data_IF_786553912116
#
_entry.id   IF_786553912116
#
_cell.length_a   1.000
_cell.length_b   1.000
_cell.length_c   1.000
_cell.angle_alpha   90.00
_cell.angle_beta   90.00
_cell.angle_gamma   90.00
#
_symmetry.space_group_name_H-M   'P 1'
#
loop_
_entity.id
_entity.type
_entity.pdbx_description
1 polymer ?
#
# COMPACT_ATOMS: atom_id res chain seq x y z
N UNK A 1 1.04 9.84 5.25
CA UNK A 1 1.51 8.35 6.11
C UNK A 1 2.61 7.76 5.92
N UNK A 2 3.62 7.31 6.60
CA UNK A 2 4.74 6.41 6.27
C UNK A 2 4.16 4.95 6.01
N UNK A 3 4.86 4.08 4.99
CA UNK A 3 4.45 2.93 4.43
C UNK A 3 5.76 1.76 4.61
N UNK A 4 5.09 0.93 5.07
CA UNK A 4 6.25 -0.52 5.51
C UNK A 4 5.86 -1.52 5.32
N UNK A 5 6.24 -2.28 4.64
CA UNK A 5 6.28 -4.20 3.75
C UNK A 5 6.02 -4.78 5.17
N UNK A 6 7.10 -4.70 6.05
CA UNK A 6 7.72 -5.86 6.67
C UNK A 6 7.31 -5.03 8.06
N UNK A 7 7.53 -6.10 9.10
CA UNK A 7 7.43 -5.98 10.61
C UNK A 7 8.41 -4.60 10.87
N UNK A 8 7.89 -3.56 11.52
CA UNK A 8 8.52 -2.80 11.92
C UNK A 8 8.62 -2.62 13.79
N UNK A 9 10.07 -2.46 14.28
CA UNK A 9 10.86 -2.35 15.45
C UNK A 9 10.67 -0.86 15.56
N UNK A 10 9.39 -0.95 17.05
CA UNK A 10 9.88 0.56 17.46
C UNK A 10 10.83 0.49 18.58
N UNK A 11 11.59 0.99 18.74
CA UNK A 11 12.31 2.05 19.70
C UNK A 11 11.86 3.35 20.56
N UNK A 12 11.82 3.80 21.92
CA UNK A 12 11.48 4.74 22.19
C UNK A 12 12.81 5.91 23.03
N UNK A 13 13.39 6.95 22.63
CA UNK A 13 14.21 7.51 23.43
C UNK A 13 13.17 8.83 23.60
N UNK A 14 13.43 8.78 24.96
CA UNK A 14 12.99 9.63 26.08
C UNK A 14 14.09 10.86 26.78
N UNK A 15 14.14 12.01 26.27
CA UNK A 15 15.17 12.78 27.11
C UNK A 15 14.28 14.05 27.48
N UNK A 16 14.89 14.44 29.08
CA UNK A 16 14.35 15.44 29.72
C UNK A 16 15.31 16.26 30.33
N UNK A 17 15.00 17.48 30.36
CA UNK A 17 15.84 18.26 31.19
C UNK A 17 15.80 18.18 32.87
N UNK A 18 14.58 17.53 33.30
CA UNK A 18 14.05 17.26 34.45
C UNK A 18 14.33 16.03 35.03
N UNK A 19 14.77 15.11 33.97
CA UNK A 19 14.61 13.56 34.16
C UNK A 19 13.37 13.23 34.04
N UNK A 20 13.55 12.27 32.75
CA UNK A 20 12.11 10.92 32.72
C UNK A 20 12.07 9.73 33.64
N UNK A 21 11.31 10.01 34.36
CA UNK A 21 10.70 9.00 35.77
C UNK A 21 10.13 7.72 34.91
N UNK A 22 9.21 7.45 34.01
CA UNK A 22 8.08 6.71 33.59
C UNK A 22 8.19 7.57 31.91
N UNK A 23 8.26 5.88 31.18
CA UNK A 23 7.71 6.26 29.96
C UNK A 23 6.67 4.61 29.31
N UNK A 24 5.50 5.49 29.06
CA UNK A 24 5.12 4.33 28.49
C UNK A 24 4.28 4.63 26.98
N UNK A 25 3.41 3.57 26.78
CA UNK A 25 3.27 3.52 25.14
C UNK A 25 1.34 3.46 24.95
N UNK A 26 0.85 3.57 23.92
CA UNK A 26 -0.29 3.06 22.96
C UNK A 26 -0.05 2.62 21.89
N UNK A 27 -0.69 1.92 21.41
CA UNK A 27 -0.55 1.85 19.93
C UNK A 27 -2.17 1.65 19.60
N UNK A 28 -2.79 2.60 18.48
CA UNK A 28 -4.05 2.02 17.98
C UNK A 28 -4.06 2.70 16.60
N UNK A 29 -5.14 2.70 15.99
CA UNK A 29 -5.19 2.62 14.48
C UNK A 29 -6.32 4.30 14.73
N UNK A 30 -6.27 5.14 15.74
CA UNK A 30 -7.39 5.86 15.67
C UNK A 30 -6.20 6.93 16.21
N UNK A 31 -6.84 8.70 15.72
CA UNK A 31 -6.23 9.27 16.50
C UNK A 31 -6.94 9.99 17.55
N UNK A 32 -6.61 10.36 18.89
CA UNK A 32 -7.16 10.34 19.89
C UNK A 32 -7.06 11.60 20.60
N UNK A 33 -7.85 12.45 20.83
CA UNK A 33 -8.10 13.89 22.00
C UNK A 33 -7.41 13.78 22.75
N UNK A 34 -6.36 14.66 23.86
CA UNK A 34 -6.11 14.33 25.19
C UNK A 34 -7.18 13.95 26.73
N UNK A 35 -8.61 14.08 26.22
CA UNK A 35 -9.28 13.60 26.81
C UNK A 35 -9.21 11.99 26.88
N UNK A 36 -9.38 11.18 26.03
CA UNK A 36 -9.31 9.88 25.51
C UNK A 36 -7.83 9.48 26.09
N UNK A 37 -6.71 10.16 25.74
CA UNK A 37 -5.33 9.71 26.32
C UNK A 37 -5.50 9.47 27.98
N UNK A 38 -6.26 10.17 28.57
CA UNK A 38 -6.67 10.98 29.74
C UNK A 38 -7.02 9.01 30.26
N UNK A 39 -7.58 8.42 29.86
CA UNK A 39 -8.68 7.69 30.06
C UNK A 39 -8.20 6.10 30.00
N UNK A 40 -7.34 6.08 29.11
CA UNK A 40 -6.69 5.10 28.38
C UNK A 40 -5.57 4.58 29.25
N UNK A 41 -5.38 3.04 29.13
CA UNK A 41 -4.21 2.42 29.84
C UNK A 41 -3.26 2.12 28.89
N UNK A 42 -1.92 3.01 28.81
CA UNK A 42 -0.82 2.76 28.58
C UNK A 42 -0.09 1.91 28.90
N UNK A 43 0.43 0.96 28.06
CA UNK A 43 1.67 -0.11 28.81
C UNK A 43 2.99 0.45 28.84
N UNK A 44 3.89 0.44 29.80
CA UNK A 44 4.82 0.66 30.33
C UNK A 44 6.36 0.21 29.32
N UNK A 45 7.19 1.06 28.69
CA UNK A 45 8.16 0.54 27.86
C UNK A 45 9.03 0.19 28.75
N UNK A 46 10.06 -0.70 28.53
CA UNK A 46 11.04 -1.46 28.98
C UNK A 46 11.76 -2.11 27.70
N UNK A 47 11.51 -2.22 26.56
CA UNK A 47 12.24 -2.52 25.74
C UNK A 47 11.93 -2.33 24.63
N UNK A 48 12.19 -2.45 23.52
CA UNK A 48 12.27 -2.12 22.25
C UNK A 48 10.89 -3.03 21.53
N UNK A 49 9.66 -2.59 20.86
CA UNK A 49 8.83 -3.81 20.26
C UNK A 49 8.12 -3.19 19.22
N UNK A 50 7.67 -4.86 18.18
CA UNK A 50 7.70 -4.70 17.23
C UNK A 50 6.01 -4.54 16.48
N UNK A 51 5.43 -4.14 15.62
CA UNK A 51 4.51 -4.13 15.18
C UNK A 51 4.40 -4.61 13.65
N UNK A 52 3.36 -5.36 13.19
CA UNK A 52 2.96 -6.74 12.33
C UNK A 52 2.40 -5.61 11.17
N UNK A 53 2.56 -6.23 10.13
CA UNK A 53 2.24 -6.23 8.78
C UNK A 53 0.38 -6.14 9.01
N UNK A 54 -0.48 -5.60 8.28
CA UNK A 54 -1.68 -5.23 7.72
C UNK A 54 -2.25 -4.66 8.60
N UNK A 55 -2.00 -3.54 8.68
CA UNK A 55 -2.31 -2.54 9.93
C UNK A 55 -2.15 -0.84 9.67
N UNK A 56 -3.11 0.07 10.18
CA UNK A 56 -2.56 1.60 10.51
C UNK A 56 -2.14 1.54 11.79
N UNK A 57 -1.40 2.10 12.00
CA UNK A 57 -0.91 2.48 13.29
C UNK A 57 -0.27 3.78 13.82
N UNK A 58 -1.14 4.53 15.00
CA UNK A 58 -0.33 5.05 15.43
C UNK A 58 0.20 4.99 17.28
N UNK A 59 1.25 5.52 17.21
CA UNK A 59 2.13 5.76 18.54
C UNK A 59 1.74 6.44 19.21
N UNK A 60 1.19 6.30 20.67
CA UNK A 60 1.23 7.47 21.35
C UNK A 60 1.96 7.64 22.56
N UNK A 61 3.14 8.15 22.96
CA UNK A 61 4.33 7.98 24.19
C UNK A 61 3.26 9.00 25.18
N UNK A 62 3.73 8.53 26.07
CA UNK A 62 2.75 8.88 27.57
C UNK A 62 4.56 9.37 28.37
N UNK A 63 4.81 10.46 28.97
CA UNK A 63 6.21 10.03 29.21
C UNK A 63 5.65 11.30 30.53
N UNK A 64 6.20 10.45 31.77
CA UNK A 64 6.32 11.77 33.21
C UNK A 64 7.70 11.45 33.81
N UNK A 65 7.98 13.18 34.36
CA UNK A 65 8.82 13.62 35.01
C UNK A 65 8.81 13.24 36.30
N UNK A 66 9.94 13.63 37.10
CA UNK A 66 9.73 14.05 38.23
C UNK A 66 8.80 14.57 39.38
N UNK A 67 8.71 15.55 38.91
CA UNK A 67 7.56 16.66 39.39
C UNK A 67 6.17 15.80 38.65
N UNK A 68 5.89 14.95 38.28
CA UNK A 68 4.82 14.33 37.97
C UNK A 68 4.16 14.99 37.10
N UNK A 69 4.38 15.67 35.89
CA UNK A 69 3.81 16.47 34.81
C UNK A 69 3.59 15.11 34.02
N UNK A 70 2.96 15.41 33.16
CA UNK A 70 2.32 14.39 31.97
C UNK A 70 2.56 14.90 31.02
N UNK A 71 3.01 14.47 29.64
CA UNK A 71 3.64 14.93 28.46
C UNK A 71 3.06 13.33 27.15
N UNK A 72 2.27 13.96 26.34
CA UNK A 72 2.34 13.02 25.33
C UNK A 72 2.40 13.48 23.89
N UNK A 73 3.27 12.15 23.26
CA UNK A 73 3.30 12.65 22.40
C UNK A 73 3.03 11.56 21.50
N UNK A 74 3.11 12.15 20.09
CA UNK A 74 2.43 10.98 18.62
C UNK A 74 3.57 10.94 17.86
N UNK A 75 3.43 9.63 17.17
CA UNK A 75 4.09 9.39 15.93
C UNK A 75 3.44 10.03 14.42
N UNK A 76 3.82 9.62 13.66
CA UNK A 76 2.93 9.60 11.87
C UNK A 76 1.82 8.50 12.43
N UNK A 77 1.23 8.79 11.36
CA UNK A 77 0.80 7.45 11.03
C UNK A 77 1.46 6.74 10.46
N UNK A 78 1.44 5.26 10.65
CA UNK A 78 2.28 4.20 10.10
C UNK A 78 1.27 3.57 9.21
N UNK A 79 1.44 2.94 7.94
CA UNK A 79 0.43 1.87 7.20
C UNK A 79 1.91 1.01 7.07
N UNK A 80 1.40 -0.51 7.86
CA UNK A 80 2.18 -1.94 6.98
C UNK A 80 1.41 -2.68 6.24
N UNK A 81 2.03 -2.68 5.46
CA UNK A 81 0.83 -3.55 4.43
C UNK A 81 2.03 -4.99 4.17
N UNK A 82 2.00 -6.19 3.78
CA UNK A 82 2.37 -7.01 3.11
C UNK A 82 1.58 -7.85 1.97
N UNK A 83 0.55 -6.99 1.81
CA UNK A 83 -0.19 -7.53 0.63
C UNK A 83 0.03 -7.43 -0.62
N UNK A 84 -0.21 -8.24 -1.64
CA UNK A 84 0.41 -7.56 -2.50
C UNK A 84 -0.86 -7.36 -3.70
N UNK A 85 -0.71 -6.29 -4.34
CA UNK A 85 -1.83 -5.62 -5.29
C UNK A 85 -2.52 -6.71 -6.09
N UNK A 86 -3.67 -7.37 -6.64
CA UNK A 86 -4.43 -8.19 -7.44
C UNK A 86 -4.71 -7.50 -8.49
N UNK A 87 -4.43 -8.09 -9.61
CA UNK A 87 -4.65 -7.82 -11.09
C UNK A 87 -5.64 -8.90 -11.85
N UNK A 88 -7.09 -8.33 -11.77
CA UNK A 88 -8.30 -9.04 -12.48
C UNK A 88 -8.62 -8.76 -14.01
N UNK A 89 -9.46 -9.13 -14.69
CA UNK A 89 -9.91 -9.06 -15.89
C UNK A 89 -8.93 -9.84 -17.17
N UNK A 90 -7.83 -10.02 -16.78
CA UNK A 90 -6.83 -10.66 -17.86
C UNK A 90 -6.21 -11.57 -17.30
N UNK A 91 -5.80 -12.48 -17.85
CA UNK A 91 -5.34 -13.92 -17.29
C UNK A 91 -3.91 -13.97 -18.17
N UNK A 92 -2.87 -14.13 -17.15
CA UNK A 92 -1.87 -14.54 -17.35
C UNK A 92 -1.29 -14.92 -18.51
N UNK A 93 -0.37 -14.62 -19.61
CA UNK A 93 0.09 -15.24 -20.68
C UNK A 93 -1.01 -16.13 -21.69
N UNK A 94 -2.48 -14.85 -21.82
CA UNK A 94 -3.17 -14.92 -22.70
C UNK A 94 -3.09 -14.25 -23.77
N UNK A 95 -3.55 -14.50 -25.08
CA UNK A 95 -3.74 -13.46 -26.09
C UNK A 95 -5.07 -12.94 -26.18
N UNK A 96 -5.39 -11.71 -26.43
CA UNK A 96 -6.53 -10.78 -26.77
C UNK A 96 -6.55 -10.47 -28.11
N UNK A 97 -7.65 -10.28 -28.80
CA UNK A 97 -7.96 -10.03 -29.86
C UNK A 97 -8.74 -8.74 -30.13
N UNK A 98 -9.23 -8.14 -28.86
CA UNK A 98 -10.02 -7.05 -28.80
C UNK A 98 -9.71 -6.28 -27.46
N UNK A 99 -10.29 -4.93 -27.29
CA UNK A 99 -9.82 -4.35 -25.88
C UNK A 99 -10.57 -4.86 -24.71
N UNK A 100 -9.54 -5.50 -23.47
CA UNK A 100 -9.58 -5.62 -22.37
C UNK A 100 -9.91 -4.78 -20.83
N UNK A 101 -10.69 -4.61 -20.17
CA UNK A 101 -10.37 -3.85 -18.88
C UNK A 101 -9.82 -4.92 -18.18
N UNK A 102 -8.80 -3.69 -17.60
CA UNK A 102 -8.07 -4.23 -16.56
C UNK A 102 -8.49 -3.79 -15.41
N UNK A 103 -8.68 -4.60 -14.13
CA UNK A 103 -8.92 -3.97 -12.56
C UNK A 103 -7.94 -4.10 -11.75
N UNK A 104 -7.68 -3.09 -10.82
CA UNK A 104 -6.91 -3.36 -9.51
C UNK A 104 -7.29 -3.47 -8.12
N UNK A 105 -7.24 -4.73 -7.89
CA UNK A 105 -7.87 -4.57 -6.03
C UNK A 105 -6.72 -4.22 -4.99
N UNK A 106 -6.43 -3.03 -4.58
CA UNK A 106 -5.23 -2.41 -3.99
C UNK A 106 -5.73 -1.09 -3.28
N UNK A 107 -5.51 -1.27 -1.90
CA UNK A 107 -5.80 -0.03 -1.23
C UNK A 107 -5.17 0.83 -1.33
N UNK A 108 -3.76 1.43 -1.42
CA UNK A 108 -2.83 1.88 -1.51
C UNK A 108 -1.55 1.56 -2.69
N UNK A 109 -2.43 2.01 -3.81
CA UNK A 109 -1.63 1.77 -4.90
C UNK A 109 -0.64 2.74 -5.46
N UNK A 110 1.11 3.09 -5.52
CA UNK A 110 1.71 3.99 -6.06
C UNK A 110 1.70 4.02 -7.60
N UNK A 111 2.26 3.14 -8.13
CA UNK A 111 1.88 3.05 -9.67
C UNK A 111 1.38 1.78 -10.12
N UNK A 112 0.68 2.25 -11.74
CA UNK A 112 0.20 0.80 -12.47
C UNK A 112 0.94 1.56 -13.93
N UNK A 113 1.55 0.17 -14.42
CA UNK A 113 2.08 0.54 -15.59
C UNK A 113 1.93 -0.19 -16.72
N UNK A 114 2.00 -0.36 -17.99
CA UNK A 114 1.69 -1.01 -19.19
C UNK A 114 2.93 -0.70 -19.81
N UNK A 115 4.05 -2.13 -20.13
CA UNK A 115 5.45 -1.68 -21.15
C UNK A 115 6.06 -0.86 -20.18
N UNK A 116 6.10 -0.24 -18.95
CA UNK A 116 7.21 1.02 -18.31
C UNK A 116 6.17 1.92 -18.54
N UNK A 117 4.98 2.13 -19.30
CA UNK A 117 4.56 3.66 -19.10
C UNK A 117 3.19 3.71 -18.05
N UNK A 118 3.62 4.43 -17.65
CA UNK A 118 2.42 4.71 -16.25
C UNK A 118 0.81 5.04 -17.07
N UNK A 119 -0.21 4.30 -16.06
CA UNK A 119 -1.44 4.32 -16.60
C UNK A 119 -2.10 4.93 -15.60
N UNK A 120 -3.33 5.55 -15.75
CA UNK A 120 -4.09 6.04 -14.82
C UNK A 120 -5.51 5.19 -14.51
N UNK A 121 -5.39 4.70 -13.22
CA UNK A 121 -7.15 4.35 -12.77
C UNK A 121 -8.26 4.60 -12.99
N UNK A 122 -9.52 4.36 -12.78
CA UNK A 122 -10.58 5.17 -12.58
C UNK A 122 -11.13 4.87 -11.54
N UNK A 123 -12.24 5.49 -11.63
CA UNK A 123 -12.91 5.17 -9.63
C UNK A 123 -13.07 3.94 -9.40
N UNK A 124 -12.94 2.88 -9.98
CA UNK A 124 -13.62 1.53 -9.56
C UNK A 124 -12.06 0.91 -9.90
N UNK A 125 -10.96 1.54 -10.10
CA UNK A 125 -9.67 1.08 -10.33
C UNK A 125 -9.04 0.17 -11.14
N UNK A 126 -9.93 0.67 -12.54
CA UNK A 126 -9.93 -0.12 -14.14
C UNK A 126 -9.19 0.72 -15.00
N UNK A 127 -8.67 0.27 -15.78
CA UNK A 127 -8.23 0.83 -16.70
C UNK A 127 -8.05 0.28 -18.42
N UNK A 128 -8.57 0.54 -19.17
CA UNK A 128 -8.52 -0.33 -20.57
C UNK A 128 -6.92 -0.55 -21.05
N UNK A 129 -6.83 -1.94 -21.48
CA UNK A 129 -5.21 -1.94 -21.77
C UNK A 129 -5.34 -1.61 -23.66
N UNK A 130 -4.18 -0.47 -23.72
CA UNK A 130 -3.62 -0.28 -24.72
C UNK A 130 -4.00 -0.73 -25.93
N UNK A 131 -4.14 -0.96 -26.93
CA UNK A 131 -4.77 -1.30 -28.32
C UNK A 131 -3.34 -1.38 -28.92
N UNK A 132 -1.77 -1.52 -28.52
CA UNK A 132 -0.89 -1.73 -29.14
C UNK A 132 -0.40 -3.50 -29.12
N UNK A 133 -0.39 -4.21 -30.31
CA UNK A 133 -0.19 -4.91 -30.75
C UNK A 133 1.32 -5.51 -30.44
N UNK A 134 1.26 -6.74 -29.69
CA UNK A 134 2.35 -7.79 -29.57
C UNK A 134 2.21 -7.71 -27.68
N UNK A 135 2.96 -8.05 -27.56
CA UNK A 135 3.62 -8.00 -25.69
C UNK A 135 3.29 -7.26 -24.83
N UNK A 136 2.22 -6.92 -23.64
CA UNK A 136 1.87 -6.36 -22.67
C UNK A 136 2.36 -6.86 -21.32
N UNK A 137 3.26 -5.66 -20.39
CA UNK A 137 3.71 -6.20 -19.16
C UNK A 137 2.94 -5.39 -18.58
N UNK A 138 1.97 -5.75 -17.35
CA UNK A 138 1.30 -4.98 -16.72
C UNK A 138 2.08 -5.02 -15.23
N UNK A 139 2.59 -4.10 -14.41
CA UNK A 139 2.68 -3.78 -13.08
C UNK A 139 2.64 -2.88 -12.67
N UNK A 140 1.92 -3.23 -11.34
CA UNK A 140 1.04 -2.68 -10.29
C UNK A 140 1.98 -3.17 -8.83
N UNK A 141 2.12 -1.52 -8.48
CA UNK A 141 2.98 -1.52 -7.48
C UNK A 141 2.27 -0.74 -5.90
N UNK A 142 2.20 -0.93 -4.94
CA UNK A 142 1.41 -0.18 -4.07
C UNK A 142 2.66 0.86 -3.35
N UNK A 143 2.30 1.36 -2.48
CA UNK A 143 2.94 2.26 -1.30
C UNK A 143 3.93 1.83 -0.61
N UNK A 144 4.01 0.14 0.00
CA UNK A 144 4.39 -0.78 1.11
C UNK A 144 5.91 -1.16 -0.41
N UNK A 145 5.71 -0.97 -1.40
CA UNK A 145 6.49 -1.60 -2.41
C UNK A 145 6.43 -3.20 -2.81
N UNK A 146 4.93 -3.50 -2.49
CA UNK A 146 4.83 -5.16 -3.14
C UNK A 146 4.39 -4.79 -4.37
N UNK A 147 4.40 -5.93 -5.04
CA UNK A 147 4.13 -5.87 -6.62
C UNK A 147 3.33 -7.27 -7.14
N UNK A 148 2.21 -6.96 -8.19
CA UNK A 148 2.19 -7.79 -8.89
C UNK A 148 2.14 -7.62 -10.45
N UNK A 149 2.59 -8.57 -11.24
CA UNK A 149 2.62 -8.43 -13.06
C UNK A 149 1.97 -9.26 -13.22
N UNK A 150 1.30 -8.90 -14.58
CA UNK A 150 1.03 -9.65 -15.25
C UNK A 150 1.19 -9.63 -16.84
N UNK A 151 1.60 -10.51 -17.82
CA UNK A 151 1.82 -10.29 -19.31
C UNK A 151 0.70 -11.26 -19.93
N UNK A 152 0.42 -10.02 -21.16
CA UNK A 152 -1.00 -10.64 -21.77
C UNK A 152 -0.29 -10.27 -23.50
N UNK A 153 -0.85 -10.83 -24.58
CA UNK A 153 -0.59 -10.43 -25.75
C UNK A 153 -2.02 -9.63 -26.36
N UNK A 154 -1.42 -8.56 -26.96
CA UNK A 154 -2.63 -8.34 -27.84
C UNK A 154 -2.58 -8.26 -29.31
N UNK A 155 -3.70 -8.97 -29.66
CA UNK A 155 -3.73 -8.95 -31.43
C UNK A 155 -4.65 -8.54 -31.96
N UNK A 156 -5.00 -6.97 -32.26
CA UNK A 156 -5.95 -6.55 -33.05
C UNK A 156 -5.94 -6.44 -34.50
N UNK A 157 -4.99 -7.06 -34.90
CA UNK A 157 -4.59 -6.97 -36.81
C UNK A 157 -5.08 -8.36 -37.26
N UNK A 158 -6.36 -8.40 -37.02
CA UNK A 158 -6.93 -9.39 -38.27
C UNK A 158 -7.06 -8.35 -39.90
N UNK A 159 -6.09 -8.39 -40.11
CA UNK A 159 -6.41 -8.14 -41.53
C UNK A 159 -6.94 -9.38 -42.80
N UNK A 160 -8.28 -9.22 -42.70
CA UNK A 160 -8.94 -10.21 -43.74
C UNK A 160 -7.95 -10.33 -44.93
N UNK A 161 -7.38 -10.87 -45.12
CA UNK A 161 -6.89 -11.40 -46.98
C UNK A 161 -7.94 -10.73 -47.58
N UNK A 162 -7.61 -10.21 -49.20
CA UNK A 162 -8.44 -10.03 -50.20
C UNK A 162 -9.68 -11.09 -50.30
N UNK A 163 -10.40 -11.57 -50.72
CA UNK A 163 -11.02 -12.81 -50.90
C UNK A 163 -10.65 -12.79 -52.21
N UNK A 164 -9.90 -13.75 -52.79
CA UNK A 164 -9.47 -13.83 -54.01
C UNK A 164 -10.75 -15.48 -54.97
N UNK A 165 -11.75 -14.42 -55.51
CA UNK A 165 -13.04 -15.64 -55.69
C UNK A 165 -12.05 -16.16 -56.77
N UNK A 166 -11.85 -17.27 -57.27
CA UNK A 166 -11.68 -18.09 -58.01
C UNK A 166 -12.56 -18.57 -58.62
N UNK A 167 -12.89 -17.52 -59.60
CA UNK A 167 -13.99 -18.15 -60.74
C UNK A 167 -13.21 -18.53 -62.21
N UNK A 168 -13.38 -19.60 -62.39
CA UNK A 168 -13.04 -20.35 -63.76
C UNK A 168 -14.34 -21.13 -63.69
#
# INVERSE_FOLDING_TARGET
GIFFKDTQEVTINAVDNSGVVFVSYLVTDKELSEAELNSLVFRAYEEPFCIDPNGEYIIYVMLVDENINITYLRSDRLTLDNIQPVISGIENGKTYCEAQTVTVDEKYVDTVTVNGTVVTLDADGGFVLPPTNGEQKIVVTDKAGNNAEMTVTVNNGHTFGEWVSDND
#
